data_IF_431121392334
#
_entry.id   IF_431121392334
#
_cell.length_a   1.000
_cell.length_b   1.000
_cell.length_c   1.000
_cell.angle_alpha   90.00
_cell.angle_beta   90.00
_cell.angle_gamma   90.00
#
_symmetry.space_group_name_H-M   'P 1'
#
loop_
_entity.id
_entity.type
_entity.pdbx_description
1 polymer ?
#
# COMPACT_ATOMS: atom_id res chain seq x y z
N UNK A 1 38.36 -49.69 -40.85
CA UNK A 1 38.08 -48.33 -41.48
C UNK A 1 37.03 -48.03 -41.09
N UNK A 2 35.81 -48.17 -42.11
CA UNK A 2 34.34 -48.31 -42.60
C UNK A 2 33.66 -47.86 -41.28
N UNK A 3 33.41 -49.19 -40.44
CA UNK A 3 33.12 -49.14 -38.70
C UNK A 3 33.25 -48.00 -37.94
N UNK A 4 34.48 -47.27 -37.69
CA UNK A 4 34.97 -46.31 -37.03
C UNK A 4 34.19 -44.86 -37.51
N UNK A 5 34.52 -44.48 -39.01
CA UNK A 5 33.27 -43.57 -39.50
C UNK A 5 31.99 -43.61 -39.37
N UNK A 6 31.26 -44.40 -39.71
CA UNK A 6 30.02 -44.34 -39.50
C UNK A 6 29.62 -44.14 -38.01
N UNK A 7 30.50 -44.55 -37.25
CA UNK A 7 29.97 -44.29 -35.53
C UNK A 7 30.48 -42.83 -35.30
N UNK A 8 31.48 -42.19 -35.59
CA UNK A 8 31.81 -40.60 -35.44
C UNK A 8 30.67 -40.06 -36.14
N UNK A 9 30.41 -40.30 -37.14
CA UNK A 9 29.19 -39.57 -38.01
C UNK A 9 27.40 -39.53 -37.34
N UNK A 10 27.87 -40.83 -36.39
CA UNK A 10 26.56 -41.07 -35.86
C UNK A 10 26.60 -40.23 -34.50
N UNK A 11 27.31 -40.25 -33.89
CA UNK A 11 28.02 -39.15 -32.91
C UNK A 11 27.94 -38.06 -32.91
N UNK A 12 28.53 -37.27 -33.85
CA UNK A 12 28.26 -35.83 -34.85
C UNK A 12 26.84 -35.53 -34.60
N UNK A 13 25.78 -35.88 -35.74
CA UNK A 13 24.48 -36.39 -35.40
C UNK A 13 23.63 -36.08 -34.28
N UNK A 14 23.85 -37.00 -33.58
CA UNK A 14 23.21 -36.81 -32.48
C UNK A 14 24.08 -35.35 -31.42
N UNK A 15 24.96 -35.10 -31.40
CA UNK A 15 25.54 -33.90 -30.79
C UNK A 15 24.68 -32.94 -31.42
N UNK A 16 24.55 -32.47 -33.06
CA UNK A 16 23.99 -31.91 -33.42
C UNK A 16 22.50 -31.52 -33.06
N UNK A 17 21.68 -32.70 -33.17
CA UNK A 17 20.27 -33.13 -32.90
C UNK A 17 19.94 -32.13 -31.26
N UNK A 18 20.82 -32.73 -30.18
CA UNK A 18 20.84 -32.35 -28.76
C UNK A 18 21.06 -30.48 -29.10
N UNK A 19 22.24 -30.13 -29.61
CA UNK A 19 22.13 -28.83 -29.43
C UNK A 19 21.00 -28.00 -30.40
N UNK A 20 20.32 -28.32 -31.51
CA UNK A 20 18.88 -27.92 -31.71
C UNK A 20 17.98 -27.85 -30.37
N UNK A 21 17.64 -29.34 -30.56
CA UNK A 21 16.61 -29.29 -28.93
C UNK A 21 16.81 -28.35 -28.36
N UNK A 22 18.47 -28.08 -27.52
CA UNK A 22 18.53 -27.13 -26.33
C UNK A 22 18.17 -26.02 -27.11
N UNK A 23 18.07 -25.31 -27.89
CA UNK A 23 18.21 -24.00 -28.55
C UNK A 23 16.82 -23.69 -28.73
N UNK A 24 15.60 -24.51 -28.89
CA UNK A 24 14.53 -24.41 -29.41
C UNK A 24 13.68 -24.54 -28.17
N UNK A 25 14.44 -25.54 -27.00
CA UNK A 25 13.93 -24.66 -25.66
C UNK A 25 14.06 -23.41 -25.04
N UNK A 26 15.68 -23.41 -24.98
CA UNK A 26 15.96 -21.71 -25.13
C UNK A 26 14.88 -20.82 -25.48
N UNK A 27 14.99 -20.80 -26.52
CA UNK A 27 13.99 -20.14 -27.45
C UNK A 27 12.42 -19.74 -26.78
N UNK A 28 12.06 -21.47 -26.84
CA UNK A 28 10.13 -21.16 -25.94
C UNK A 28 10.79 -20.46 -24.74
N UNK A 29 11.44 -21.22 -23.38
CA UNK A 29 11.56 -20.16 -22.31
C UNK A 29 11.85 -19.10 -22.51
N UNK A 30 12.77 -17.91 -23.63
CA UNK A 30 12.58 -16.50 -24.04
C UNK A 30 11.50 -16.17 -23.84
N UNK A 31 10.23 -16.48 -25.22
CA UNK A 31 9.14 -16.53 -25.77
C UNK A 31 8.34 -16.52 -23.98
N UNK A 32 8.09 -17.12 -23.46
CA UNK A 32 7.43 -17.81 -22.46
C UNK A 32 7.89 -16.35 -20.77
N UNK A 33 8.88 -15.83 -20.91
CA UNK A 33 9.13 -14.62 -20.60
C UNK A 33 8.90 -13.50 -21.01
N UNK A 34 9.30 -13.35 -22.44
CA UNK A 34 8.40 -12.28 -22.99
C UNK A 34 6.85 -12.13 -22.58
N UNK A 35 6.27 -13.25 -22.71
CA UNK A 35 4.69 -13.04 -22.25
C UNK A 35 4.44 -12.40 -21.31
N UNK A 36 5.46 -13.78 -20.53
CA UNK A 36 4.96 -13.27 -18.64
C UNK A 36 5.45 -11.37 -17.99
N UNK A 37 6.49 -11.16 -19.17
CA UNK A 37 6.63 -9.80 -18.92
C UNK A 37 5.32 -8.56 -19.36
N UNK A 38 5.10 -9.07 -20.30
CA UNK A 38 4.12 -8.56 -21.47
C UNK A 38 2.92 -8.33 -20.21
N UNK A 39 3.00 -9.30 -19.60
CA UNK A 39 1.53 -9.26 -18.92
C UNK A 39 1.37 -8.64 -17.73
N UNK A 40 2.98 -8.52 -16.97
CA UNK A 40 2.75 -7.90 -15.58
C UNK A 40 2.77 -6.49 -16.41
N UNK A 41 3.53 -6.01 -17.47
CA UNK A 41 3.28 -4.63 -17.31
C UNK A 41 2.05 -4.19 -17.96
N UNK A 42 0.67 -4.91 -18.59
CA UNK A 42 -0.10 -4.51 -18.80
C UNK A 42 -0.86 -4.33 -17.76
N UNK A 43 -1.12 -5.00 -16.77
CA UNK A 43 -1.47 -5.09 -15.35
C UNK A 43 -0.99 -4.12 -14.54
N UNK A 44 -0.03 -3.62 -14.85
CA UNK A 44 0.58 -2.55 -13.73
C UNK A 44 0.01 -1.25 -14.44
N UNK A 45 0.17 -1.49 -15.68
CA UNK A 45 -0.77 -0.19 -16.64
C UNK A 45 -2.00 0.10 -16.12
N UNK A 46 -2.71 -1.39 -16.34
CA UNK A 46 -4.35 -1.46 -16.19
C UNK A 46 -4.74 -0.61 -14.23
N UNK A 47 -3.50 -1.45 -13.74
CA UNK A 47 -4.26 -0.68 -12.32
C UNK A 47 -3.95 0.88 -11.70
N UNK A 48 -2.63 1.22 -12.78
CA UNK A 48 -2.15 2.24 -12.84
C UNK A 48 -3.72 3.53 -13.05
N UNK A 49 -4.24 3.33 -14.45
CA UNK A 49 -5.36 3.85 -14.61
C UNK A 49 -6.38 4.01 -14.16
N UNK A 50 -7.06 2.47 -13.84
CA UNK A 50 -7.38 2.66 -12.59
C UNK A 50 -7.92 3.55 -11.35
N UNK A 51 -6.78 3.97 -10.71
CA UNK A 51 -6.33 4.88 -9.80
C UNK A 51 -6.46 6.55 -10.60
N UNK A 52 -5.69 6.78 -11.62
CA UNK A 52 -5.57 7.73 -12.32
C UNK A 52 -6.94 8.87 -12.34
N UNK A 53 -6.83 9.95 -12.20
CA UNK A 53 -7.39 11.07 -11.57
C UNK A 53 -7.55 11.35 -13.43
N UNK A 54 -8.58 11.53 -13.66
CA UNK A 54 -9.22 11.61 -14.91
C UNK A 54 -8.84 13.03 -15.52
N UNK A 55 -7.23 13.80 -15.54
CA UNK A 55 -7.02 14.93 -16.06
C UNK A 55 -8.38 15.51 -16.99
N UNK A 56 -9.45 15.88 -16.89
CA UNK A 56 -10.36 16.43 -17.87
C UNK A 56 -10.22 17.53 -17.29
N UNK A 57 -9.46 18.49 -17.27
CA UNK A 57 -9.23 20.05 -17.33
C UNK A 57 -8.19 20.88 -17.76
N UNK A 58 -7.96 21.27 -18.65
CA UNK A 58 -6.92 22.35 -19.23
C UNK A 58 -5.62 22.60 -18.79
N UNK A 59 -4.69 22.63 -19.19
CA UNK A 59 -3.59 23.20 -19.42
C UNK A 59 -3.46 24.17 -17.99
N UNK A 60 -3.31 23.90 -16.44
CA UNK A 60 -2.14 24.61 -15.69
C UNK A 60 -1.20 23.92 -14.33
N UNK A 61 -0.12 24.39 -14.97
CA UNK A 61 0.91 23.16 -14.11
C UNK A 61 0.35 24.00 -12.78
N UNK A 62 0.51 22.60 -12.24
CA UNK A 62 -0.07 22.52 -10.73
C UNK A 62 1.18 22.63 -9.72
N UNK A 63 1.49 24.03 -9.21
CA UNK A 63 2.77 23.89 -8.02
C UNK A 63 2.18 23.14 -6.72
N UNK A 64 2.67 22.40 -6.69
CA UNK A 64 2.10 21.26 -5.39
C UNK A 64 2.20 22.21 -4.26
N UNK A 65 1.25 22.60 -3.86
CA UNK A 65 1.01 23.39 -2.31
C UNK A 65 -0.05 24.09 -1.77
N UNK A 66 -1.26 24.18 -2.66
CA UNK A 66 -2.65 24.79 -2.07
C UNK A 66 -4.00 23.65 -2.50
N UNK A 67 -4.67 23.54 -1.28
CA UNK A 67 -5.77 22.92 -1.06
C UNK A 67 -6.69 23.56 -2.79
N UNK A 68 -6.80 22.66 -3.83
CA UNK A 68 -7.64 23.39 -5.06
C UNK A 68 -9.20 22.66 -4.85
N UNK A 69 -9.66 23.77 -4.03
CA UNK A 69 -11.80 23.50 -4.57
C UNK A 69 -12.12 23.45 -5.84
N UNK A 70 -12.62 23.44 -6.47
CA UNK A 70 -12.83 23.33 -8.02
C UNK A 70 -14.07 24.99 -7.96
N UNK A 71 -14.57 25.52 -8.90
CA UNK A 71 -15.35 26.69 -9.44
C UNK A 71 -16.63 26.05 -8.12
N UNK A 72 -16.90 25.19 -7.28
CA UNK A 72 -18.38 24.80 -6.52
C UNK A 72 -17.42 24.59 -5.50
N UNK A 73 -16.31 25.08 -4.87
CA UNK A 73 -15.87 25.03 -3.76
C UNK A 73 -16.08 23.15 -2.61
N UNK A 74 -15.63 22.40 -3.90
CA UNK A 74 -15.73 20.83 -3.52
C UNK A 74 -13.98 20.74 -3.46
N UNK A 75 -13.59 19.25 -2.62
CA UNK A 75 -12.43 19.41 -2.14
C UNK A 75 -12.27 18.03 -3.34
N UNK A 76 -11.00 18.15 -4.10
CA UNK A 76 -11.03 16.97 -5.64
C UNK A 76 -10.82 15.56 -4.33
N UNK A 77 -10.66 15.54 -3.06
CA UNK A 77 -10.54 14.65 -2.51
C UNK A 77 -11.91 13.92 -2.30
N UNK A 78 -12.70 15.17 -2.10
CA UNK A 78 -14.18 14.63 -2.17
C UNK A 78 -14.70 14.14 -3.56
N UNK A 79 -14.52 14.64 -3.93
CA UNK A 79 -15.31 14.27 -5.65
C UNK A 79 -14.71 12.84 -5.96
N UNK A 80 -13.21 12.51 -5.68
CA UNK A 80 -12.37 11.16 -5.82
C UNK A 80 -13.06 10.29 -4.76
N UNK A 81 -13.76 10.27 -3.94
CA UNK A 81 -14.53 9.46 -2.48
C UNK A 81 -15.83 9.40 -3.48
N UNK A 82 -16.48 10.33 -3.69
CA UNK A 82 -17.72 10.42 -4.37
C UNK A 82 -17.97 9.50 -5.71
N UNK A 83 -16.65 9.52 -6.48
CA UNK A 83 -16.76 8.70 -7.37
C UNK A 83 -16.67 7.22 -7.57
N UNK A 84 -15.42 7.12 -6.30
CA UNK A 84 -15.01 5.51 -6.01
C UNK A 84 -16.26 4.60 -5.25
N UNK A 85 -17.16 5.38 -4.09
CA UNK A 85 -18.07 5.34 -3.74
C UNK A 85 -19.55 4.56 -4.29
N UNK A 86 -19.87 5.06 -5.49
CA UNK A 86 -20.60 5.11 -6.59
C UNK A 86 -20.51 3.73 -7.22
N UNK A 87 -18.97 3.25 -7.51
CA UNK A 87 -18.46 2.38 -7.86
C UNK A 87 -18.65 1.17 -7.07
N UNK A 88 -18.44 1.55 -5.73
CA UNK A 88 -18.36 0.33 -4.80
C UNK A 88 -18.83 0.89 -3.46
N UNK A 89 -20.00 0.33 -2.83
CA UNK A 89 -20.65 0.68 -1.08
C UNK A 89 -19.71 0.52 -0.30
N UNK A 90 -18.78 -0.14 -0.51
CA UNK A 90 -17.30 -0.88 1.01
C UNK A 90 -16.36 0.94 1.26
N UNK A 91 -16.07 1.30 -0.21
CA UNK A 91 -15.82 2.33 -0.02
C UNK A 91 -15.77 3.26 1.37
N UNK A 92 -15.32 3.65 1.92
CA UNK A 92 -15.28 4.58 3.15
C UNK A 92 -15.26 5.82 3.66
N UNK A 93 -13.72 5.89 2.24
CA UNK A 93 -12.85 7.53 2.68
C UNK A 93 -12.46 7.18 1.11
N UNK A 94 -11.25 8.55 0.94
CA UNK A 94 -10.10 8.33 0.07
C UNK A 94 -8.89 8.60 1.13
N UNK A 95 -7.96 7.82 0.91
CA UNK A 95 -6.45 8.74 1.63
C UNK A 95 -5.36 9.19 0.63
N UNK A 96 -4.92 9.77 1.50
CA UNK A 96 -3.90 10.38 0.64
C UNK A 96 -2.64 11.04 1.75
N UNK A 97 -1.31 11.46 1.30
CA UNK A 97 -0.34 11.58 1.77
C UNK A 97 0.47 12.72 0.71
N UNK A 98 0.46 13.82 0.88
CA UNK A 98 0.95 14.87 0.09
C UNK A 98 2.21 14.70 -0.18
N UNK A 99 2.70 14.73 -1.59
CA UNK A 99 4.19 14.62 -2.16
C UNK A 99 4.38 13.34 -2.13
N UNK A 100 3.50 12.02 -2.30
CA UNK A 100 3.98 11.09 -2.22
C UNK A 100 2.90 10.78 -3.17
N UNK A 101 3.01 8.92 -3.98
CA UNK A 101 2.12 8.27 -4.60
C UNK A 101 0.54 8.17 -4.01
N UNK A 102 0.69 8.19 -2.57
CA UNK A 102 -0.49 7.29 -1.58
C UNK A 102 -2.18 8.53 -2.05
N UNK A 103 -2.80 7.65 -3.23
CA UNK A 103 -3.76 8.71 -3.25
C UNK A 103 -4.75 7.55 -3.44
N UNK A 104 -5.62 6.88 -2.85
CA UNK A 104 -6.56 5.59 -3.23
C UNK A 104 -7.86 5.61 -2.10
N UNK A 105 -9.14 5.32 -2.70
CA UNK A 105 -10.18 4.74 -1.93
C UNK A 105 -9.65 4.05 -0.82
N UNK A 106 -10.58 3.94 0.22
CA UNK A 106 -10.09 3.67 1.23
C UNK A 106 -11.63 2.59 1.54
N UNK A 107 -10.81 1.55 1.74
CA UNK A 107 -12.26 0.30 1.63
C UNK A 107 -12.43 -0.58 3.05
N UNK A 108 -13.28 -0.69 3.11
CA UNK A 108 -13.69 -1.72 4.43
C UNK A 108 -14.39 -3.09 4.24
N UNK A 109 -14.26 -3.91 4.75
CA UNK A 109 -15.29 -5.19 4.60
C UNK A 109 -15.11 -5.80 5.97
N UNK A 110 -15.93 -7.34 6.12
CA UNK A 110 -16.22 -7.90 7.42
C UNK A 110 -15.20 -8.58 7.76
N UNK A 111 -14.12 -8.79 6.59
CA UNK A 111 -12.52 -9.65 7.03
C UNK A 111 -11.31 -8.75 6.69
N UNK A 112 -10.49 -9.24 6.57
CA UNK A 112 -8.66 -8.31 6.21
C UNK A 112 -8.18 -9.59 5.39
N UNK A 113 -8.87 -9.95 4.33
CA UNK A 113 -8.23 -10.43 3.33
C UNK A 113 -8.76 -10.26 1.79
N UNK A 114 -10.32 -10.03 1.61
CA UNK A 114 -10.72 -9.73 0.53
C UNK A 114 -10.07 -9.07 -0.37
N UNK A 115 -9.63 -7.68 0.52
CA UNK A 115 -8.87 -6.90 -0.61
C UNK A 115 -7.73 -6.76 -0.44
N UNK A 116 -6.84 -8.13 -0.43
CA UNK A 116 -5.19 -8.38 -0.28
C UNK A 116 -5.67 -8.44 -2.38
N UNK A 117 -6.25 -9.39 -2.31
CA UNK A 117 -6.47 -9.67 -3.99
C UNK A 117 -7.38 -9.22 -5.02
N UNK A 118 -8.52 -8.13 -4.41
CA UNK A 118 -9.35 -7.37 -5.47
C UNK A 118 -9.08 -6.11 -5.31
N UNK A 119 -9.23 -5.41 -6.41
CA UNK A 119 -9.47 -3.87 -6.30
C UNK A 119 -10.62 -3.22 -5.93
N UNK A 120 -10.80 -1.90 -5.85
CA UNK A 120 -11.77 -1.85 -5.14
C UNK A 120 -13.02 -1.45 -5.92
N UNK A 121 -13.05 -2.27 -7.43
CA UNK A 121 -14.27 -2.57 -8.17
C UNK A 121 -14.37 -3.70 -8.16
N UNK A 122 -13.99 -4.85 -7.21
CA UNK A 122 -14.56 -6.21 -6.85
C UNK A 122 -13.91 -6.95 -8.16
N UNK A 123 -12.91 -6.43 -8.54
CA UNK A 123 -12.10 -7.35 -9.80
C UNK A 123 -10.81 -8.08 -8.95
N UNK A 124 -10.49 -9.05 -9.30
CA UNK A 124 -9.35 -9.95 -8.93
C UNK A 124 -8.16 -8.90 -9.47
N UNK A 125 -6.87 -8.65 -8.41
CA UNK A 125 -5.92 -7.66 -8.33
C UNK A 125 -4.81 -8.22 -7.92
N UNK A 126 -3.44 -8.74 -8.50
CA UNK A 126 -2.16 -8.63 -7.61
C UNK A 126 -1.92 -7.61 -6.67
N UNK A 127 -2.04 -6.27 -6.81
CA UNK A 127 -2.21 -4.99 -6.48
C UNK A 127 -3.20 -5.08 -4.92
N UNK A 128 -4.24 -5.53 -4.98
CA UNK A 128 -5.48 -5.51 -4.15
C UNK A 128 -6.28 -3.97 -4.01
N UNK A 129 -5.73 -3.61 -2.87
CA UNK A 129 -6.74 -2.28 -2.58
C UNK A 129 -5.93 -1.64 -1.31
N UNK A 130 -6.28 -0.58 -0.96
CA UNK A 130 -5.71 0.15 0.48
C UNK A 130 -7.05 -0.33 0.96
N UNK A 131 -7.30 -1.13 2.58
CA UNK A 131 -8.24 -1.41 3.33
C UNK A 131 -8.22 -1.11 4.74
N UNK A 132 -8.99 -0.53 5.28
CA UNK A 132 -9.45 -0.55 6.71
C UNK A 132 -9.62 -1.90 7.27
N UNK A 133 -8.99 -1.95 8.81
CA UNK A 133 -9.32 -3.03 10.03
C UNK A 133 -10.45 -3.55 9.69
N UNK A 134 -11.41 -4.47 10.06
CA UNK A 134 -12.51 -4.90 9.43
C UNK A 134 -13.45 -4.28 11.04
N UNK A 135 -12.39 -4.53 12.44
CA UNK A 135 -12.65 -3.96 13.87
C UNK A 135 -12.41 -2.51 14.03
N UNK A 136 -11.89 -1.74 12.98
CA UNK A 136 -11.34 -0.46 13.26
C UNK A 136 -12.72 -0.01 12.68
N UNK A 137 -12.87 1.60 13.58
CA UNK A 137 -14.07 2.37 13.44
C UNK A 137 -13.75 3.97 12.54
N UNK A 138 -14.06 4.51 11.90
CA UNK A 138 -13.17 6.07 11.12
C UNK A 138 -13.64 6.71 12.06
N UNK A 139 -15.05 6.75 12.64
CA UNK A 139 -15.89 8.10 13.22
C UNK A 139 -15.59 7.89 14.59
N UNK A 140 -15.08 6.95 15.48
CA UNK A 140 -14.69 6.28 16.73
C UNK A 140 -12.90 7.09 17.31
N UNK A 141 -13.44 8.23 17.73
CA UNK A 141 -11.85 8.34 18.20
C UNK A 141 -10.88 7.93 19.19
N UNK A 142 -11.67 6.64 19.95
CA UNK A 142 -10.47 5.50 20.49
C UNK A 142 -10.46 4.20 19.32
N UNK A 143 -10.70 4.61 18.13
CA UNK A 143 -10.03 3.52 17.45
C UNK A 143 -8.97 3.95 16.81
N UNK A 144 -8.27 2.65 16.47
CA UNK A 144 -6.54 2.82 15.65
C UNK A 144 -7.04 2.35 14.34
N UNK A 145 -7.43 3.42 13.62
CA UNK A 145 -7.65 2.82 12.20
C UNK A 145 -6.43 2.26 11.53
N UNK A 146 -6.59 1.14 11.50
CA UNK A 146 -5.10 -0.02 11.40
C UNK A 146 -5.74 -0.21 9.56
N UNK A 147 -4.64 0.35 8.78
CA UNK A 147 -5.24 0.55 7.20
C UNK A 147 -3.94 -0.62 6.89
N UNK A 148 -4.27 -1.11 5.75
CA UNK A 148 -3.21 -2.25 4.89
C UNK A 148 -2.87 -1.30 3.64
N UNK A 149 -2.27 -2.30 3.25
CA UNK A 149 -1.81 -2.02 1.54
C UNK A 149 -0.34 -2.62 1.00
N UNK A 150 -0.09 -3.01 -0.10
CA UNK A 150 0.70 -3.83 -0.45
C UNK A 150 1.86 -3.18 -0.94
N UNK A 151 3.26 -3.58 -0.28
CA UNK A 151 3.81 -2.95 -0.95
C UNK A 151 4.71 -3.86 -2.33
N UNK A 152 4.77 -2.92 -3.55
CA UNK A 152 4.46 -3.54 -5.11
C UNK A 152 6.47 -3.18 -4.98
N UNK A 153 7.28 -4.37 -5.33
CA UNK A 153 8.43 -4.34 -5.40
C UNK A 153 8.76 -3.08 -6.55
N UNK A 154 8.18 -2.91 -7.55
CA UNK A 154 8.58 -1.27 -8.33
C UNK A 154 8.34 -0.23 -7.54
N UNK A 155 7.79 -0.26 -6.09
CA UNK A 155 7.78 1.24 -5.76
C UNK A 155 6.67 2.30 -5.90
N UNK A 156 6.28 1.87 -7.23
CA UNK A 156 5.29 2.53 -8.14
C UNK A 156 3.87 3.19 -7.41
N UNK A 157 2.90 1.87 -6.94
CA UNK A 157 1.83 1.85 -7.08
C UNK A 157 1.66 1.41 -4.94
N UNK A 158 0.44 1.41 -4.53
CA UNK A 158 -0.28 0.96 -3.10
C UNK A 158 0.36 1.35 -1.97
N UNK A 159 0.99 0.90 -0.68
CA UNK A 159 1.29 1.50 0.06
C UNK A 159 3.45 1.35 -0.12
N UNK A 160 3.72 1.15 -1.64
CA UNK A 160 4.99 1.01 -2.02
C UNK A 160 5.90 2.35 -1.22
N UNK A 161 5.35 3.43 -1.04
CA UNK A 161 6.20 4.71 -1.11
C UNK A 161 6.17 5.05 0.35
N UNK A 162 5.34 3.96 1.05
CA UNK A 162 5.74 3.96 2.59
C UNK A 162 7.10 3.52 3.33
N UNK A 163 7.36 2.83 2.35
CA UNK A 163 8.88 2.37 2.16
C UNK A 163 10.13 3.77 2.72
N UNK A 164 10.18 4.52 1.94
CA UNK A 164 10.58 6.07 1.98
C UNK A 164 10.69 6.68 3.44
N UNK A 165 9.68 6.33 4.28
CA UNK A 165 9.68 6.64 5.96
C UNK A 165 10.59 6.33 7.06
N UNK A 166 11.49 5.07 5.88
CA UNK A 166 12.96 5.02 6.35
C UNK A 166 13.90 5.72 6.82
N UNK A 167 13.44 6.90 5.71
CA UNK A 167 14.26 7.73 5.83
C UNK A 167 13.74 8.72 6.53
N UNK A 168 14.97 9.36 7.26
CA UNK A 168 14.28 10.57 8.31
C UNK A 168 13.54 12.48 7.75
N UNK A 169 14.77 12.62 6.48
CA UNK A 169 14.70 13.62 5.78
C UNK A 169 13.32 13.35 4.94
N UNK A 170 12.63 12.02 4.34
CA UNK A 170 11.41 12.15 3.86
C UNK A 170 10.09 12.31 4.72
N UNK A 171 10.38 11.97 6.03
CA UNK A 171 9.44 12.02 6.79
C UNK A 171 8.92 13.08 7.59
N UNK A 172 10.19 14.57 7.13
CA UNK A 172 10.34 15.34 7.46
C UNK A 172 9.65 16.24 6.67
N UNK A 173 9.53 15.41 5.51
CA UNK A 173 8.52 16.42 4.36
C UNK A 173 7.07 15.82 3.85
N UNK A 174 7.10 14.78 4.91
CA UNK A 174 5.55 14.05 4.51
C UNK A 174 4.99 13.85 5.84
N UNK A 175 4.55 14.72 6.93
CA UNK A 175 4.22 14.20 7.77
C UNK A 175 3.04 14.09 8.26
N UNK A 176 1.89 14.33 6.87
CA UNK A 176 0.91 14.61 7.37
C UNK A 176 -0.69 13.70 5.85
N UNK A 177 -1.19 12.92 7.37
CA UNK A 177 -1.91 11.38 6.21
C UNK A 177 -3.35 12.38 6.17
N UNK A 178 -3.98 11.80 5.51
CA UNK A 178 -5.64 12.79 5.30
C UNK A 178 -6.47 11.58 4.70
N UNK A 179 -7.63 11.70 5.27
CA UNK A 179 -8.87 10.47 4.91
C UNK A 179 -9.65 11.58 4.43
N UNK A 180 -10.16 11.59 3.36
CA UNK A 180 -11.54 12.65 3.39
C UNK A 180 -12.69 11.92 3.00
N UNK A 181 -13.82 12.20 3.19
CA UNK A 181 -15.28 11.73 3.05
C UNK A 181 -16.28 12.65 2.44
N UNK A 182 -17.43 12.14 2.35
CA UNK A 182 -18.35 13.55 1.55
C UNK A 182 -18.58 14.63 2.32
N UNK A 183 -18.36 14.74 3.57
CA UNK A 183 -18.54 15.46 4.83
C UNK A 183 -17.25 15.93 5.21
N UNK A 184 -16.30 15.19 5.83
CA UNK A 184 -15.15 15.86 6.68
C UNK A 184 -13.93 15.14 5.58
N UNK A 185 -12.64 16.18 6.25
CA UNK A 185 -11.77 15.69 5.83
C UNK A 185 -11.02 15.22 7.57
N UNK A 186 -9.81 14.69 7.50
CA UNK A 186 -9.38 13.97 9.00
C UNK A 186 -7.81 14.40 9.07
N UNK A 187 -7.51 14.53 9.06
CA UNK A 187 -6.06 14.95 9.25
C UNK A 187 -5.26 14.23 10.52
N UNK A 188 -4.29 13.77 10.28
CA UNK A 188 -2.95 12.78 11.00
C UNK A 188 -1.81 13.44 10.93
N UNK A 189 -1.23 13.69 12.25
CA UNK A 189 0.42 13.91 12.10
C UNK A 189 1.49 12.23 12.50
N UNK A 190 1.92 12.04 11.53
CA UNK A 190 2.94 10.91 11.73
C UNK A 190 3.88 11.26 12.82
N UNK A 191 3.84 10.28 14.15
CA UNK A 191 4.65 10.32 15.14
C UNK A 191 5.33 9.17 15.50
N UNK A 192 5.66 8.30 14.72
CA UNK A 192 6.23 7.01 14.76
C UNK A 192 6.53 5.92 13.74
N UNK A 193 7.51 5.57 13.27
CA UNK A 193 7.60 4.83 12.12
C UNK A 193 8.71 3.50 12.78
N UNK A 194 8.39 2.69 12.10
CA UNK A 194 8.70 1.55 12.91
C UNK A 194 9.02 -0.11 12.13
N UNK A 195 10.11 -0.69 11.90
CA UNK A 195 10.43 -2.45 11.18
C UNK A 195 9.81 -3.33 12.28
N UNK A 196 8.61 -4.11 11.84
CA UNK A 196 8.01 -4.91 12.88
C UNK A 196 7.91 -6.39 11.75
N UNK A 197 7.10 -7.39 12.32
CA UNK A 197 7.01 -8.40 11.66
C UNK A 197 5.39 -8.77 12.02
N UNK A 198 4.57 -9.83 10.88
CA UNK A 198 3.69 -10.58 11.64
C UNK A 198 4.16 -11.86 12.44
N UNK A 199 3.67 -12.25 13.91
CA UNK A 199 3.99 -13.32 14.56
C UNK A 199 3.53 -14.28 14.76
N UNK A 200 4.08 -15.14 14.89
CA UNK A 200 3.68 -16.60 15.23
C UNK A 200 2.50 -16.70 16.68
N UNK A 201 1.59 -17.21 16.82
CA UNK A 201 0.61 -17.42 17.62
C UNK A 201 1.03 -17.56 19.00
N UNK A 202 1.92 -18.25 19.03
CA UNK A 202 3.11 -19.05 20.04
C UNK A 202 4.08 -18.00 20.38
N UNK A 203 4.29 -16.95 19.57
CA UNK A 203 5.85 -16.18 19.90
C UNK A 203 5.05 -15.06 21.36
N UNK A 204 5.72 -14.92 21.79
CA UNK A 204 5.77 -14.54 23.59
C UNK A 204 6.52 -13.38 23.98
N UNK A 205 5.77 -12.19 24.48
CA UNK A 205 6.59 -11.18 24.64
C UNK A 205 6.57 -9.84 23.50
N UNK A 206 6.26 -10.36 22.61
CA UNK A 206 5.94 -9.13 21.48
C UNK A 206 4.88 -8.37 21.09
N UNK A 207 5.24 -7.13 20.51
CA UNK A 207 4.44 -6.61 20.28
C UNK A 207 3.67 -6.39 18.93
N UNK A 208 2.04 -6.91 19.16
CA UNK A 208 1.45 -7.08 18.41
C UNK A 208 0.65 -6.16 17.91
N UNK A 209 1.59 -4.93 17.30
CA UNK A 209 0.57 -3.50 16.76
C UNK A 209 -0.64 -3.58 16.32
N UNK A 210 -1.01 -4.65 15.06
CA UNK A 210 -2.13 -4.96 14.67
C UNK A 210 -3.31 -5.33 15.29
N UNK A 211 -3.17 -5.65 16.87
CA UNK A 211 -4.23 -6.14 18.22
C UNK A 211 -5.02 -5.23 18.37
N UNK A 212 -4.23 -4.06 18.79
CA UNK A 212 -4.94 -2.76 19.10
C UNK A 212 -5.88 -1.72 18.00
N UNK A 213 -6.84 -2.33 18.06
CA UNK A 213 -8.16 -2.15 16.92
C UNK A 213 -8.87 -0.86 17.75
N UNK A 214 -9.12 -1.21 19.27
CA UNK A 214 -9.86 -0.77 20.30
C UNK A 214 -8.72 -0.06 21.37
N UNK A 215 -8.90 1.45 21.67
CA UNK A 215 -7.87 1.96 22.59
C UNK A 215 -8.65 2.85 23.74
N UNK A 216 -10.00 2.44 23.42
CA UNK A 216 -10.71 2.93 24.90
C UNK A 216 -10.06 2.83 26.63
N UNK A 217 -9.41 1.49 26.48
CA UNK A 217 -8.75 1.17 28.01
C UNK A 217 -7.12 2.51 28.25
N UNK A 218 -7.05 3.48 28.52
CA UNK A 218 -6.03 4.33 28.72
C UNK A 218 -4.80 3.39 29.02
N UNK A 219 -4.82 2.08 29.58
CA UNK A 219 -3.34 1.56 29.72
C UNK A 219 -3.15 0.60 28.47
N UNK A 220 -3.97 0.24 27.94
CA UNK A 220 -3.76 -0.13 26.48
C UNK A 220 -3.27 0.38 25.60
N UNK A 221 -4.07 1.95 25.62
CA UNK A 221 -3.43 3.18 24.77
C UNK A 221 -2.28 4.04 25.03
N UNK A 222 -1.94 3.76 26.59
CA UNK A 222 -0.36 4.07 27.01
C UNK A 222 0.72 2.93 26.17
N UNK A 223 0.26 1.69 26.57
CA UNK A 223 1.05 0.80 26.42
C UNK A 223 1.51 0.61 24.80
N UNK A 224 0.52 1.01 24.35
CA UNK A 224 0.88 1.19 22.36
C UNK A 224 1.37 2.16 21.78
N UNK A 225 1.49 3.17 22.94
CA UNK A 225 1.89 4.73 22.48
C UNK A 225 3.54 4.34 22.88
N UNK A 226 3.96 3.86 23.90
CA UNK A 226 5.02 3.47 24.89
C UNK A 226 6.09 2.30 23.42
N UNK A 227 5.48 1.46 22.96
CA UNK A 227 5.49 0.34 22.46
C UNK A 227 5.66 1.19 20.86
N UNK A 228 5.03 2.19 20.16
CA UNK A 228 5.64 2.57 19.28
C UNK A 228 6.79 3.56 19.05
N UNK A 229 7.18 4.28 20.49
CA UNK A 229 7.90 4.87 20.78
C UNK A 229 9.87 4.15 21.16
N UNK A 230 9.20 2.99 21.79
CA UNK A 230 10.24 1.89 21.72
C UNK A 230 10.78 1.68 20.43
N UNK A 231 10.25 0.87 19.67
CA UNK A 231 10.41 0.86 18.60
C UNK A 231 10.73 1.54 17.24
N UNK A 232 10.60 2.84 17.41
CA UNK A 232 10.74 3.89 16.45
C UNK A 232 12.36 4.01 15.75
N UNK A 233 12.10 4.29 14.71
CA UNK A 233 13.63 4.28 13.39
C UNK A 233 14.49 5.16 13.99
N UNK A 234 13.59 6.21 14.00
CA UNK A 234 14.14 7.48 14.55
C UNK A 234 13.28 8.51 15.56
N UNK A 235 13.79 9.33 16.48
CA UNK A 235 13.04 10.29 17.41
C UNK A 235 12.15 11.39 16.26
N UNK A 236 11.20 10.97 16.14
CA UNK A 236 10.13 11.98 15.86
C UNK A 236 10.10 13.80 16.25
N UNK A 237 10.46 13.73 17.85
CA UNK A 237 9.65 14.76 18.53
C UNK A 237 8.30 14.85 19.02
N UNK A 238 7.34 13.59 18.49
CA UNK A 238 5.98 14.29 18.47
C UNK A 238 5.72 12.63 19.10
N UNK A 239 4.45 12.61 20.17
CA UNK A 239 3.92 12.24 20.79
C UNK A 239 2.16 11.98 20.17
N UNK A 240 1.46 10.79 20.61
CA UNK A 240 -0.38 10.75 21.15
C UNK A 240 -0.02 10.81 22.52
N UNK A 241 -1.10 11.84 22.75
CA UNK A 241 -2.03 11.07 24.33
C UNK A 241 -3.54 10.51 24.33
N UNK A 242 -3.88 10.51 25.23
CA UNK A 242 -4.78 9.65 25.49
C UNK A 242 -6.22 10.52 25.08
N UNK A 243 -6.78 9.99 24.35
CA UNK A 243 -7.91 10.85 23.60
C UNK A 243 -7.52 10.84 22.12
N UNK A 244 -6.46 11.07 21.52
CA UNK A 244 -6.40 10.99 20.40
C UNK A 244 -6.80 9.96 19.99
N UNK A 245 -7.36 10.15 18.37
CA UNK A 245 -7.55 9.19 17.67
C UNK A 245 -6.24 9.20 16.82
N UNK A 246 -6.15 7.70 16.85
CA UNK A 246 -4.93 6.49 16.52
C UNK A 246 -4.71 6.29 14.07
N UNK A 247 -3.64 6.46 13.79
CA UNK A 247 -4.09 5.60 12.62
C UNK A 247 -2.50 4.99 12.84
N UNK A 248 -2.47 4.22 11.72
CA UNK A 248 -2.05 2.53 12.00
C UNK A 248 -1.50 2.35 10.24
N UNK A 249 -0.57 2.87 9.31
CA UNK A 249 -0.13 2.33 8.00
C UNK A 249 0.26 1.45 7.95
N UNK A 250 0.27 -0.16 7.38
CA UNK A 250 0.75 -1.18 7.32
C UNK A 250 1.14 -1.54 5.96
N UNK A 251 2.46 -1.51 5.61
CA UNK A 251 2.87 -2.66 4.12
C UNK A 251 4.14 -3.58 4.95
N UNK A 252 4.11 -4.14 3.59
CA UNK A 252 5.21 -5.23 3.48
C UNK A 252 6.56 -4.69 3.65
N UNK A 253 7.47 -5.72 4.51
CA UNK A 253 9.27 -4.99 4.42
C UNK A 253 9.61 -6.12 4.12
N UNK A 254 10.36 -6.43 3.52
CA UNK A 254 11.21 -7.46 2.97
C UNK A 254 13.02 -7.29 3.60
N UNK A 255 13.05 -6.89 4.11
CA UNK A 255 14.64 -7.02 5.10
C UNK A 255 14.38 -8.29 6.12
N UNK A 256 12.93 -8.80 6.25
CA UNK A 256 13.12 -10.37 7.36
C UNK A 256 12.23 -11.03 6.79
N UNK A 257 11.81 -12.10 6.87
CA UNK A 257 10.60 -12.78 6.94
C UNK A 257 9.32 -12.81 7.36
N UNK A 258 8.36 -12.40 6.47
CA UNK A 258 7.38 -11.90 7.26
C UNK A 258 7.08 -10.26 7.95
N UNK A 259 8.67 -9.39 7.42
CA UNK A 259 8.40 -7.73 8.04
C UNK A 259 7.24 -6.88 7.21
N UNK A 260 7.23 -6.27 7.94
CA UNK A 260 6.30 -4.66 7.70
C UNK A 260 7.30 -3.43 8.24
N UNK A 261 6.93 -2.57 7.27
CA UNK A 261 6.37 -1.15 7.95
C UNK A 261 5.77 -0.91 8.69
N UNK A 262 5.49 -0.09 9.78
CA UNK A 262 4.58 0.41 10.38
C UNK A 262 4.56 2.11 10.65
N UNK A 263 3.47 3.15 10.17
CA UNK A 263 3.85 4.32 10.34
C UNK A 263 2.77 4.87 10.57
N UNK A 264 2.77 5.18 12.42
CA UNK A 264 1.36 5.61 12.66
C UNK A 264 1.41 7.16 12.79
N UNK A 265 0.66 6.94 13.06
CA UNK A 265 -0.17 9.24 13.34
C UNK A 265 -1.21 8.95 14.23
N UNK A 266 -1.25 10.75 14.67
CA UNK A 266 -2.49 10.79 15.92
C UNK A 266 -3.12 12.00 14.92
N UNK A 267 -4.40 11.92 15.28
CA UNK A 267 -5.40 12.60 14.30
C UNK A 267 -4.86 14.62 15.07
N UNK A 268 -5.00 14.94 14.52
CA UNK A 268 -5.07 16.78 14.40
C UNK A 268 -6.11 17.48 14.61
N UNK A 269 -6.85 17.40 13.82
CA UNK A 269 -7.97 18.21 13.17
C UNK A 269 -9.05 17.29 12.53
N UNK A 270 -10.41 17.55 12.33
CA UNK A 270 -11.53 17.28 11.42
C UNK A 270 -11.48 18.87 11.06
N UNK A 271 -11.80 18.57 9.39
CA UNK A 271 -12.28 19.39 8.88
C UNK A 271 -13.77 19.10 8.36
N UNK A 272 -14.72 20.42 8.24
CA UNK A 272 -15.92 19.92 7.38
C UNK A 272 -15.61 20.41 6.42
N UNK A 273 -16.70 19.77 5.26
CA UNK A 273 -16.72 20.30 3.97
C UNK A 273 -18.07 20.45 3.32
N UNK A 274 -17.76 21.47 2.77
CA UNK A 274 -19.61 21.78 2.20
C UNK A 274 -19.82 20.67 1.08
N UNK A 275 -20.77 20.57 1.38
CA UNK A 275 -21.36 19.54 0.07
C UNK A 275 -21.72 20.51 -1.20
#
# INVERSE_FOLDING_TARGET
>A
MKRYRKKYINKRRQQKHRLVVMAEYFIFVIIVCIIYLCYTTLEAKKNQNLYAVSDTSSNNTVTKNNFSTDDNGQNEYQQLYLSAKQENQEVIGWISIDGTNISYPLLQTMDNSYYLTHNYKNESSQYGSIFLHKNSVLTNEFSNLIIYGHNMNDGSQMFSSLINYTDKDFFNNHKTIRITTDTKEYEYSIFSVFKSKVYNNDDTNVFRYYSYTDLTDQNKFNEYITNCKKYQLYNTSSSAVYGNQIITLITCEYSQDNGRLVVVGKKLKTISLTN
#
